data_IF_349917681919
#
_entry.id   IF_349917681919
#
_cell.length_a   1.000
_cell.length_b   1.000
_cell.length_c   1.000
_cell.angle_alpha   90.00
_cell.angle_beta   90.00
_cell.angle_gamma   90.00
#
_symmetry.space_group_name_H-M   'P 1'
#
loop_
_entity.id
_entity.type
_entity.pdbx_description
1 polymer ?
#
# COMPACT_ATOMS: atom_id res chain seq x y z
N UNK A 1 -81.19 -2.28 -11.24
CA UNK A 1 -80.00 -2.68 -12.20
C UNK A 1 -78.55 -1.76 -11.31
N UNK A 2 -78.90 -0.48 -10.03
CA UNK A 2 -77.91 -0.18 -10.18
C UNK A 2 -76.80 -0.83 -8.90
N UNK A 3 -77.58 -1.89 -8.14
CA UNK A 3 -77.12 -2.96 -7.16
C UNK A 3 -75.89 -3.97 -7.77
N UNK A 4 -76.51 -4.46 -8.78
CA UNK A 4 -75.42 -5.11 -9.13
C UNK A 4 -73.62 -4.47 -9.78
N UNK A 5 -73.96 -3.44 -10.16
CA UNK A 5 -72.77 -2.24 -10.49
C UNK A 5 -71.67 -2.65 -9.60
N UNK A 6 -72.44 -2.01 -8.52
CA UNK A 6 -71.89 -1.00 -7.64
C UNK A 6 -70.90 -2.68 -6.76
N UNK A 7 -71.73 -3.50 -6.37
CA UNK A 7 -71.08 -5.28 -5.96
C UNK A 7 -70.04 -5.33 -6.63
N UNK A 8 -69.96 -5.44 -8.28
CA UNK A 8 -69.32 -5.33 -9.12
C UNK A 8 -67.98 -4.78 -9.05
N UNK A 9 -67.92 -3.42 -8.69
CA UNK A 9 -66.85 -2.18 -9.02
C UNK A 9 -66.31 -2.83 -7.34
N UNK A 10 -66.90 -3.08 -6.48
CA UNK A 10 -66.72 -3.51 -4.76
C UNK A 10 -65.34 -4.73 -4.95
N UNK A 11 -66.21 -5.74 -5.56
CA UNK A 11 -64.88 -6.96 -5.83
C UNK A 11 -63.99 -7.36 -6.78
N UNK A 12 -64.08 -6.01 -7.94
CA UNK A 12 -62.75 -6.00 -8.89
C UNK A 12 -61.67 -5.01 -8.23
N UNK A 13 -62.66 -4.18 -7.12
CA UNK A 13 -61.51 -3.42 -6.49
C UNK A 13 -60.67 -4.17 -5.52
N UNK A 14 -61.29 -5.27 -4.69
CA UNK A 14 -60.96 -5.84 -3.56
C UNK A 14 -60.00 -7.24 -3.73
N UNK A 15 -59.83 -7.08 -5.39
CA UNK A 15 -59.25 -8.45 -6.37
C UNK A 15 -58.07 -7.47 -6.60
N UNK A 16 -57.98 -6.25 -6.83
CA UNK A 16 -56.84 -5.85 -6.82
C UNK A 16 -56.05 -5.04 -5.35
N UNK A 17 -56.68 -5.05 -4.78
CA UNK A 17 -55.92 -4.85 -2.98
C UNK A 17 -55.36 -6.13 -2.60
N UNK A 18 -55.44 -7.73 -3.10
CA UNK A 18 -54.63 -8.63 -2.96
C UNK A 18 -53.56 -8.85 -4.00
N UNK A 19 -53.09 -8.29 -4.89
CA UNK A 19 -52.10 -8.73 -5.69
C UNK A 19 -50.78 -7.80 -4.83
N UNK A 20 -50.92 -8.05 -3.53
CA UNK A 20 -49.12 -7.42 -3.35
C UNK A 20 -48.57 -8.97 -3.25
N UNK A 21 -47.64 -9.01 -4.05
CA UNK A 21 -47.04 -10.56 -4.32
C UNK A 21 -45.91 -9.81 -3.18
N UNK A 22 -45.81 -10.40 -1.89
CA UNK A 22 -45.06 -10.20 -0.79
C UNK A 22 -43.50 -10.68 -1.54
N UNK A 23 -43.03 -10.05 -2.02
CA UNK A 23 -41.22 -10.38 -2.06
C UNK A 23 -41.09 -10.35 -0.66
N UNK A 24 -40.31 -12.03 -0.71
CA UNK A 24 -39.78 -12.49 0.10
C UNK A 24 -38.38 -11.17 0.79
N UNK A 25 -38.69 -10.74 1.66
CA UNK A 25 -37.12 -9.87 2.37
C UNK A 25 -36.45 -10.74 3.16
N UNK A 26 -36.61 -11.48 3.44
CA UNK A 26 -36.35 -13.05 4.54
C UNK A 26 -34.38 -13.21 4.47
N UNK A 27 -33.65 -12.65 5.05
CA UNK A 27 -32.69 -13.17 5.08
C UNK A 27 -32.45 -14.79 5.70
N UNK A 28 -32.40 -15.73 4.38
CA UNK A 28 -32.58 -17.12 4.55
C UNK A 28 -30.80 -17.46 4.46
N UNK A 29 -30.60 -18.65 4.98
CA UNK A 29 -29.30 -19.12 4.77
C UNK A 29 -29.35 -19.55 3.23
N UNK A 30 -27.90 -19.62 2.78
CA UNK A 30 -27.99 -20.21 1.44
C UNK A 30 -27.11 -21.12 1.34
N UNK A 31 -26.81 -22.09 0.72
CA UNK A 31 -25.80 -23.21 0.61
C UNK A 31 -24.82 -22.27 -0.35
N UNK A 32 -24.38 -21.82 -1.01
CA UNK A 32 -23.41 -20.35 -1.53
C UNK A 32 -23.30 -19.41 -0.69
N UNK A 33 -22.21 -19.25 0.39
CA UNK A 33 -21.96 -18.33 1.34
C UNK A 33 -21.77 -17.54 0.82
N UNK A 34 -21.86 -16.14 1.29
CA UNK A 34 -21.22 -14.71 0.95
C UNK A 34 -20.25 -14.55 1.21
N UNK A 35 -18.97 -14.37 0.73
CA UNK A 35 -17.83 -14.45 1.38
C UNK A 35 -17.11 -12.92 1.09
N UNK A 36 -17.06 -12.06 2.02
CA UNK A 36 -16.32 -10.71 1.52
C UNK A 36 -14.55 -10.36 1.87
N UNK A 37 -14.11 -10.64 1.67
CA UNK A 37 -12.50 -10.56 1.24
C UNK A 37 -11.58 -9.11 1.43
N UNK A 38 -10.95 -8.50 1.84
CA UNK A 38 -10.14 -7.63 2.00
C UNK A 38 -8.73 -7.44 2.36
N UNK A 39 -7.77 -7.15 1.05
CA UNK A 39 -6.21 -7.06 1.43
C UNK A 39 -6.07 -5.64 0.88
N UNK A 40 -4.46 -5.61 2.00
CA UNK A 40 -4.36 -3.99 1.25
C UNK A 40 -3.09 -3.65 0.83
N UNK A 41 -2.59 -3.01 -0.21
CA UNK A 41 -1.34 -3.44 -0.61
C UNK A 41 -1.15 -1.43 -0.76
N UNK A 42 0.00 -1.58 -0.56
CA UNK A 42 0.65 -0.01 -0.18
C UNK A 42 -0.64 0.95 0.84
N UNK A 43 -1.44 1.88 0.03
CA UNK A 43 -2.47 2.41 0.94
C UNK A 43 -4.01 2.26 0.19
N UNK A 44 -3.78 0.99 -0.67
CA UNK A 44 -4.76 0.56 -1.85
C UNK A 44 -5.64 -0.66 -0.97
N UNK A 45 -6.69 -0.81 -0.43
CA UNK A 45 -7.74 -1.47 -0.57
C UNK A 45 -8.44 -2.38 -1.43
N UNK A 46 -8.17 -3.79 -1.50
CA UNK A 46 -8.97 -4.55 -2.45
C UNK A 46 -10.02 -5.05 -1.96
N UNK A 47 -10.80 -4.81 -2.28
CA UNK A 47 -12.11 -6.37 -1.66
C UNK A 47 -12.69 -6.84 -2.72
N UNK A 48 -12.81 -8.08 -1.98
CA UNK A 48 -14.04 -9.17 -3.13
C UNK A 48 -14.81 -9.53 -2.43
N UNK A 49 -15.94 -9.37 -3.21
CA UNK A 49 -17.07 -10.10 -2.67
C UNK A 49 -17.85 -10.98 -3.58
N UNK A 50 -18.05 -12.44 -3.39
CA UNK A 50 -18.64 -12.98 -3.84
C UNK A 50 -19.65 -13.89 -2.75
N UNK A 51 -20.66 -15.66 -3.92
CA UNK A 51 -20.71 -16.48 -3.05
C UNK A 51 -19.82 -17.29 -3.66
N UNK A 52 -19.89 -18.02 -2.43
CA UNK A 52 -18.77 -19.50 -2.54
C UNK A 52 -19.43 -20.90 -2.97
N UNK A 53 -19.71 -20.98 -3.79
CA UNK A 53 -20.33 -22.60 -3.71
C UNK A 53 -19.74 -23.86 -3.89
N UNK A 54 -19.87 -24.92 -2.93
CA UNK A 54 -19.14 -26.22 -3.17
C UNK A 54 -19.04 -27.11 -4.54
N UNK A 55 -18.45 -27.77 -4.48
CA UNK A 55 -18.28 -29.19 -6.16
C UNK A 55 -19.43 -29.50 -5.54
N UNK A 56 -19.39 -30.54 -4.99
CA UNK A 56 -20.64 -31.28 -4.23
C UNK A 56 -20.80 -32.59 -5.34
N UNK A 57 -19.03 -32.80 -5.54
CA UNK A 57 -19.25 -34.13 -6.51
C UNK A 57 -19.51 -33.99 -7.91
N UNK A 58 -19.24 -32.37 -8.39
CA UNK A 58 -19.24 -31.79 -9.65
C UNK A 58 -18.00 -31.89 -10.72
N UNK A 59 -18.17 -32.53 -12.01
CA UNK A 59 -17.10 -32.02 -12.94
C UNK A 59 -17.21 -30.38 -12.96
N UNK A 60 -16.80 -29.49 -12.25
CA UNK A 60 -17.37 -27.78 -12.10
C UNK A 60 -16.88 -27.32 -13.31
N UNK A 61 -15.79 -27.79 -13.81
CA UNK A 61 -14.73 -26.94 -14.89
C UNK A 61 -15.52 -27.39 -16.41
N UNK A 62 -16.21 -28.53 -16.70
CA UNK A 62 -16.65 -29.37 -18.17
C UNK A 62 -18.08 -28.95 -17.78
N UNK A 63 -18.89 -28.67 -16.84
CA UNK A 63 -20.30 -28.99 -16.84
C UNK A 63 -20.81 -27.65 -16.71
N UNK A 64 -21.31 -26.97 -18.30
CA UNK A 64 -21.75 -25.98 -19.08
C UNK A 64 -23.15 -25.28 -17.95
N UNK A 65 -23.12 -25.92 -17.34
CA UNK A 65 -24.59 -26.02 -16.35
C UNK A 65 -24.32 -24.83 -15.34
N UNK A 66 -22.71 -25.61 -15.07
CA UNK A 66 -21.82 -24.69 -14.04
C UNK A 66 -21.16 -23.31 -14.15
N UNK A 67 -20.34 -23.46 -15.21
CA UNK A 67 -19.39 -22.83 -16.15
C UNK A 67 -19.81 -23.02 -17.39
N UNK A 68 -20.42 -22.02 -17.46
CA UNK A 68 -20.55 -21.61 -18.98
C UNK A 68 -19.49 -21.62 -20.31
N UNK A 69 -19.15 -22.35 -21.19
CA UNK A 69 -17.89 -22.14 -22.35
C UNK A 69 -17.84 -21.46 -23.06
N UNK A 70 -16.97 -20.85 -23.21
CA UNK A 70 -16.98 -19.56 -24.48
C UNK A 70 -17.88 -18.39 -24.70
N UNK A 71 -18.22 -18.00 -23.15
CA UNK A 71 -19.10 -17.28 -23.18
C UNK A 71 -20.65 -17.61 -23.54
N UNK A 72 -21.11 -18.62 -23.72
CA UNK A 72 -22.48 -18.84 -24.43
C UNK A 72 -22.55 -19.76 -23.43
N UNK A 73 -24.19 -19.73 -22.79
CA UNK A 73 -24.96 -18.30 -23.26
C UNK A 73 -24.70 -17.19 -22.67
N UNK A 74 -23.85 -17.24 -21.55
CA UNK A 74 -23.32 -15.58 -20.89
C UNK A 74 -21.94 -15.85 -20.31
N UNK A 75 -21.17 -14.83 -19.96
CA UNK A 75 -20.14 -14.98 -18.95
C UNK A 75 -20.45 -15.65 -18.03
N UNK A 76 -19.32 -16.26 -17.36
CA UNK A 76 -19.82 -16.99 -15.77
C UNK A 76 -19.33 -15.85 -14.86
N UNK A 77 -20.22 -15.80 -13.79
CA UNK A 77 -20.17 -14.87 -12.84
C UNK A 77 -19.20 -14.83 -11.59
N UNK A 78 -18.21 -15.77 -11.79
CA UNK A 78 -16.70 -16.37 -11.07
C UNK A 78 -17.40 -16.32 -9.75
N UNK A 79 -18.57 -17.09 -9.25
CA UNK A 79 -19.74 -17.03 -7.76
C UNK A 79 -20.21 -17.73 -8.21
N UNK A 80 -21.40 -17.33 -7.25
CA UNK A 80 -22.89 -17.63 -6.89
C UNK A 80 -23.65 -16.84 -6.42
N UNK A 81 -24.71 -16.94 -7.05
CA UNK A 81 -25.87 -15.91 -6.47
C UNK A 81 -25.72 -14.71 -7.41
N UNK A 82 -25.56 -13.96 -6.70
CA UNK A 82 -25.38 -12.31 -6.79
C UNK A 82 -23.87 -12.15 -7.77
N UNK A 83 -23.50 -11.27 -8.87
CA UNK A 83 -22.39 -11.69 -9.33
C UNK A 83 -21.07 -11.00 -8.50
N UNK A 84 -20.00 -12.07 -8.66
CA UNK A 84 -18.68 -11.35 -7.65
C UNK A 84 -18.68 -10.33 -8.11
N UNK A 85 -18.38 -9.37 -6.92
CA UNK A 85 -17.38 -7.75 -7.44
C UNK A 85 -16.01 -7.82 -6.38
N UNK A 86 -15.09 -6.97 -7.36
CA UNK A 86 -14.25 -6.28 -7.36
C UNK A 86 -13.92 -5.05 -6.83
N UNK A 87 -13.43 -4.38 -5.72
CA UNK A 87 -13.82 -3.16 -5.17
C UNK A 87 -12.29 -2.65 -5.09
N UNK A 88 -11.91 -1.34 -5.66
CA UNK A 88 -10.35 -0.51 -5.81
C UNK A 88 -10.69 0.60 -5.10
N UNK A 89 -9.62 0.74 -4.16
CA UNK A 89 -10.01 1.96 -2.99
C UNK A 89 -9.64 3.45 -3.71
N UNK A 90 -8.58 2.97 -4.84
CA UNK A 90 -7.38 3.53 -5.56
C UNK A 90 -7.19 3.28 -6.98
N UNK A 91 -7.02 3.53 -7.81
CA UNK A 91 -6.52 3.57 -9.54
C UNK A 91 -5.35 2.42 -8.97
N UNK A 92 -5.82 1.32 -9.79
CA UNK A 92 -5.21 0.20 -9.91
C UNK A 92 -4.25 0.18 -11.14
N UNK A 93 -3.72 -1.29 -11.01
CA UNK A 93 -3.38 -1.91 -12.62
C UNK A 93 -3.63 -3.23 -12.41
N UNK A 94 -4.72 -3.54 -13.71
CA UNK A 94 -4.33 -5.17 -13.81
C UNK A 94 -3.90 -5.72 -15.28
N UNK A 95 -3.57 -6.79 -14.28
CA UNK A 95 -2.41 -7.31 -16.32
C UNK A 95 -1.73 -6.11 -16.58
N UNK A 96 -1.00 -4.99 -15.90
CA UNK A 96 -0.55 -4.01 -16.06
C UNK A 96 -1.19 -2.56 -17.06
N UNK A 97 -2.54 -3.06 -17.37
CA UNK A 97 -3.52 -2.14 -17.49
C UNK A 97 -3.84 -1.17 -16.35
N UNK A 98 -4.32 -0.14 -16.72
CA UNK A 98 -5.19 0.98 -15.61
C UNK A 98 -6.53 0.41 -15.42
N UNK A 99 -6.89 0.46 -14.12
CA UNK A 99 -8.42 0.88 -13.84
C UNK A 99 -8.54 1.75 -12.80
N UNK A 100 -9.22 2.84 -12.94
CA UNK A 100 -9.65 3.15 -12.38
C UNK A 100 -10.55 3.21 -10.84
N UNK A 101 -10.37 3.68 -9.72
CA UNK A 101 -10.82 3.48 -8.32
C UNK A 101 -12.47 3.15 -8.69
N UNK A 102 -13.00 2.13 -7.95
CA UNK A 102 -14.49 1.83 -7.98
C UNK A 102 -14.86 0.24 -7.72
N UNK A 103 -16.06 0.15 -7.90
CA UNK A 103 -16.54 -1.73 -7.89
C UNK A 103 -16.67 -1.52 -9.22
N UNK A 104 -16.62 -2.79 -9.27
CA UNK A 104 -16.41 -3.64 -10.58
C UNK A 104 -17.31 -5.06 -10.19
N UNK A 105 -18.24 -5.58 -11.73
CA UNK A 105 -18.52 -6.58 -11.86
C UNK A 105 -17.32 -7.44 -12.07
N UNK A 106 -17.25 -8.95 -12.15
CA UNK A 106 -16.25 -9.84 -12.38
C UNK A 106 -17.08 -10.78 -12.89
N UNK A 107 -16.49 -11.21 -14.09
CA UNK A 107 -16.97 -12.19 -14.89
C UNK A 107 -15.84 -12.89 -15.10
N UNK A 108 -16.49 -14.01 -15.88
CA UNK A 108 -15.27 -14.94 -16.41
C UNK A 108 -15.84 -15.72 -17.74
N UNK A 109 -15.04 -15.91 -18.81
CA UNK A 109 -15.06 -16.79 -19.89
C UNK A 109 -14.21 -17.86 -19.91
N UNK A 110 -14.18 -19.53 -19.80
CA UNK A 110 -13.65 -19.94 -20.58
C UNK A 110 -13.23 -20.02 -21.49
N UNK A 111 -11.80 -20.05 -22.16
CA UNK A 111 -11.53 -20.78 -23.55
C UNK A 111 -10.60 -21.58 -23.80
N UNK A 112 -10.76 -22.70 -23.62
CA UNK A 112 -9.79 -23.91 -23.59
C UNK A 112 -8.67 -23.22 -22.15
N UNK A 113 -7.26 -23.42 -22.72
CA UNK A 113 -6.07 -23.24 -21.81
C UNK A 113 -6.47 -21.46 -21.68
N UNK A 114 -7.20 -20.71 -22.08
CA UNK A 114 -6.86 -18.82 -21.65
C UNK A 114 -8.16 -18.69 -20.78
N UNK A 115 -8.51 -17.95 -19.92
CA UNK A 115 -9.64 -17.49 -19.32
C UNK A 115 -9.45 -15.82 -19.18
N UNK A 116 -10.67 -15.83 -20.15
CA UNK A 116 -10.79 -14.00 -20.30
C UNK A 116 -11.09 -13.18 -19.20
N UNK A 117 -10.99 -12.80 -18.45
CA UNK A 117 -11.41 -11.69 -17.35
C UNK A 117 -12.14 -10.36 -17.95
N UNK A 118 -13.08 -10.44 -17.38
CA UNK A 118 -14.09 -9.14 -17.83
C UNK A 118 -14.45 -8.45 -16.30
N UNK A 119 -13.97 -7.45 -16.28
CA UNK A 119 -14.30 -6.06 -14.80
C UNK A 119 -15.36 -5.05 -15.81
N UNK A 120 -16.72 -4.93 -15.15
CA UNK A 120 -17.79 -4.47 -15.70
C UNK A 120 -17.92 -3.07 -14.63
N UNK A 121 -18.71 -2.24 -15.02
CA UNK A 121 -19.09 -1.23 -14.35
C UNK A 121 -20.14 -1.52 -13.71
N UNK A 122 -21.05 -2.23 -14.11
CA UNK A 122 -22.22 -2.93 -13.79
C UNK A 122 -22.05 -4.04 -12.87
N UNK A 123 -22.24 -3.65 -11.66
CA UNK A 123 -21.40 -4.34 -10.34
C UNK A 123 -22.62 -4.87 -9.26
N UNK A 124 -23.92 -4.72 -10.01
CA UNK A 124 -25.00 -5.17 -9.29
C UNK A 124 -26.59 -5.94 -9.89
N UNK A 125 -26.08 -7.25 -10.13
CA UNK A 125 -26.92 -7.87 -11.09
C UNK A 125 -27.19 -9.58 -10.82
N UNK A 126 -28.01 -10.47 -10.89
CA UNK A 126 -28.26 -11.59 -10.48
C UNK A 126 -27.16 -12.41 -11.48
N UNK A 127 -26.33 -13.06 -11.56
CA UNK A 127 -25.31 -13.87 -12.27
C UNK A 127 -24.91 -12.93 -13.32
N UNK A 128 -24.75 -13.15 -14.81
CA UNK A 128 -24.41 -12.30 -15.81
C UNK A 128 -25.46 -12.38 -16.83
N UNK A 129 -26.90 -12.32 -16.40
CA UNK A 129 -28.11 -12.48 -17.51
C UNK A 129 -28.13 -11.15 -18.32
N UNK A 130 -27.60 -9.83 -17.36
CA UNK A 130 -28.14 -8.57 -17.28
C UNK A 130 -26.70 -7.96 -18.02
N UNK A 131 -25.03 -8.12 -18.26
CA UNK A 131 -24.31 -7.65 -18.69
C UNK A 131 -24.60 -7.68 -20.08
N UNK A 132 -24.47 -6.57 -20.57
CA UNK A 132 -24.09 -5.85 -22.03
C UNK A 132 -22.96 -5.82 -22.17
N UNK A 133 -22.23 -6.97 -23.24
CA UNK A 133 -20.29 -6.77 -23.65
C UNK A 133 -20.07 -6.17 -24.33
N UNK A 134 -20.85 -5.21 -24.96
CA UNK A 134 -20.54 -3.76 -25.43
C UNK A 134 -20.54 -2.28 -24.81
N UNK A 135 -21.04 -2.48 -23.80
CA UNK A 135 -21.18 -1.14 -22.91
C UNK A 135 -20.93 -1.67 -21.49
N UNK A 136 -20.69 -2.27 -21.23
CA UNK A 136 -20.70 -2.92 -19.31
C UNK A 136 -19.38 -3.18 -19.14
N UNK A 137 -18.05 -3.63 -19.86
CA UNK A 137 -16.96 -3.59 -19.88
C UNK A 137 -15.80 -2.37 -19.96
N UNK A 138 -15.14 -2.51 -18.59
CA UNK A 138 -14.29 -1.28 -18.60
C UNK A 138 -12.77 -1.86 -18.87
N UNK A 139 -12.60 -3.58 -18.68
CA UNK A 139 -11.59 -3.72 -18.92
C UNK A 139 -11.59 -5.50 -19.27
N UNK A 140 -11.36 -6.53 -20.49
CA UNK A 140 -11.12 -7.81 -21.01
C UNK A 140 -9.25 -8.00 -20.31
N UNK A 141 -8.81 -9.00 -19.80
CA UNK A 141 -7.67 -9.50 -20.37
C UNK A 141 -7.51 -10.82 -19.84
N UNK A 142 -6.87 -11.78 -21.03
CA UNK A 142 -6.54 -12.76 -20.82
C UNK A 142 -5.26 -13.52 -19.79
N UNK A 143 -5.56 -14.30 -18.60
CA UNK A 143 -5.23 -14.89 -18.54
C UNK A 143 -4.57 -16.65 -18.62
N UNK A 144 -3.99 -17.34 -18.19
CA UNK A 144 -4.00 -18.65 -18.01
C UNK A 144 -3.86 -19.54 -16.74
N UNK A 145 -4.69 -20.32 -16.83
CA UNK A 145 -5.19 -21.00 -15.64
C UNK A 145 -3.45 -21.66 -15.07
N UNK A 146 -3.70 -21.94 -13.76
CA UNK A 146 -2.36 -23.22 -13.07
C UNK A 146 -3.11 -24.04 -11.73
N UNK A 147 -2.59 -25.23 -11.58
CA UNK A 147 -2.76 -25.79 -10.92
C UNK A 147 -2.63 -25.33 -9.36
N UNK A 148 -3.12 -25.94 -8.33
CA UNK A 148 -3.75 -25.53 -7.08
C UNK A 148 -3.62 -26.90 -6.38
N UNK A 149 -3.60 -26.64 -4.59
CA UNK A 149 -4.64 -28.10 -4.12
C UNK A 149 -5.92 -27.42 -4.15
N UNK A 150 -6.39 -28.97 -3.93
CA UNK A 150 -8.04 -29.25 -4.27
C UNK A 150 -8.62 -28.07 -3.16
N UNK A 151 -9.65 -27.59 -3.89
CA UNK A 151 -10.24 -27.19 -3.04
C UNK A 151 -11.70 -27.06 -3.17
N UNK A 152 -12.42 -27.59 -2.02
CA UNK A 152 -14.28 -28.53 -2.60
C UNK A 152 -15.27 -26.90 -2.47
N UNK A 153 -14.92 -25.68 -1.58
CA UNK A 153 -15.62 -24.57 -2.20
C UNK A 153 -14.59 -23.81 -3.41
N UNK A 154 -15.57 -22.63 -4.02
CA UNK A 154 -14.75 -21.65 -4.26
C UNK A 154 -14.55 -20.34 -3.62
N UNK A 155 -13.14 -20.32 -4.09
CA UNK A 155 -12.59 -19.35 -3.01
C UNK A 155 -11.40 -18.41 -3.65
N UNK A 156 -11.25 -16.99 -3.40
CA UNK A 156 -10.28 -16.10 -3.74
C UNK A 156 -8.83 -15.66 -2.99
N UNK A 157 -7.72 -16.48 -3.37
CA UNK A 157 -6.47 -15.82 -2.55
C UNK A 157 -5.63 -15.17 -2.61
N UNK A 158 -5.38 -14.40 -1.90
CA UNK A 158 -4.16 -13.20 -2.29
C UNK A 158 -2.66 -13.91 -1.96
N UNK A 159 -2.01 -13.65 -3.25
CA UNK A 159 -0.88 -14.83 -3.43
C UNK A 159 0.43 -13.39 -3.42
N UNK A 160 1.56 -13.91 -3.20
CA UNK A 160 2.57 -13.32 -3.79
C UNK A 160 2.86 -11.46 -4.01
N UNK A 161 2.49 -10.99 -2.33
CA UNK A 161 2.52 -9.98 -2.25
C UNK A 161 3.46 -8.89 -1.87
N UNK A 162 3.54 -7.57 -2.59
CA UNK A 162 5.00 -6.75 -2.08
C UNK A 162 4.05 -5.36 -1.84
N UNK A 163 4.92 -4.45 -1.44
CA UNK A 163 4.38 -3.41 -1.04
C UNK A 163 3.11 -2.52 -2.17
N UNK A 164 3.65 -3.10 -3.34
CA UNK A 164 3.27 -2.30 -4.55
C UNK A 164 2.08 -3.11 -5.64
N UNK A 165 2.03 -4.47 -5.08
CA UNK A 165 1.12 -5.50 -5.94
C UNK A 165 0.77 -6.75 -5.36
N UNK A 166 -0.27 -7.70 -5.46
CA UNK A 166 -0.47 -8.56 -4.83
C UNK A 166 -1.43 -9.55 -6.64
N UNK A 167 -1.03 -11.02 -6.25
CA UNK A 167 -1.74 -11.89 -7.17
C UNK A 167 -3.17 -12.21 -6.63
N UNK A 168 -3.81 -12.14 -7.31
CA UNK A 168 -5.65 -12.61 -6.97
C UNK A 168 -5.46 -13.88 -7.92
N UNK A 169 -5.71 -15.14 -6.97
CA UNK A 169 -6.61 -16.39 -7.14
C UNK A 169 -7.80 -16.74 -7.09
N UNK A 170 -8.49 -17.09 -8.29
CA UNK A 170 -9.80 -17.54 -7.95
C UNK A 170 -9.80 -19.32 -8.08
N UNK A 171 -9.96 -19.80 -7.20
CA UNK A 171 -9.23 -21.22 -6.69
C UNK A 171 -10.76 -21.97 -6.05
N UNK A 172 -10.53 -23.13 -7.41
CA UNK A 172 -12.03 -24.20 -7.15
C UNK A 172 -11.72 -25.58 -8.17
N UNK A 173 -11.88 -26.61 -6.87
CA UNK A 173 -11.26 -27.94 -7.40
C UNK A 173 -10.10 -27.81 -7.63
N UNK A 174 -8.60 -28.37 -8.52
CA UNK A 174 -8.02 -28.05 -8.73
C UNK A 174 -7.02 -26.96 -9.25
N UNK A 175 -7.75 -26.01 -9.29
CA UNK A 175 -7.53 -25.21 -10.71
C UNK A 175 -7.97 -23.61 -9.86
N UNK A 176 -6.41 -22.83 -10.19
CA UNK A 176 -6.29 -21.33 -9.87
C UNK A 176 -6.63 -20.89 -11.00
N UNK A 177 -7.23 -19.57 -11.55
CA UNK A 177 -6.99 -18.50 -12.14
C UNK A 177 -6.81 -17.19 -11.84
N UNK A 178 -5.13 -17.02 -11.93
CA UNK A 178 -4.43 -16.14 -11.32
C UNK A 178 -4.61 -14.87 -12.13
N UNK A 179 -4.54 -13.58 -11.51
CA UNK A 179 -3.86 -12.18 -12.28
C UNK A 179 -3.67 -11.29 -11.20
N UNK A 180 -2.49 -10.30 -11.77
CA UNK A 180 -2.32 -9.71 -10.55
C UNK A 180 -2.75 -7.96 -11.18
N UNK A 181 -2.45 -7.74 -9.22
CA UNK A 181 -3.00 -6.38 -9.46
C UNK A 181 -1.95 -5.71 -8.74
N UNK A 182 -1.32 -4.68 -9.30
CA UNK A 182 -0.31 -3.84 -8.79
C UNK A 182 -0.70 -2.08 -8.91
N UNK A 183 -0.21 -1.21 -8.18
CA UNK A 183 -0.66 0.27 -7.94
C UNK A 183 0.78 1.20 -8.07
N UNK A 184 1.15 2.13 -8.82
CA UNK A 184 1.78 3.32 -8.82
C UNK A 184 1.98 3.78 -7.40
N UNK A 185 2.84 3.25 -6.64
CA UNK A 185 2.88 3.16 -5.11
C UNK A 185 3.05 4.91 -5.00
N UNK A 186 4.31 5.65 -5.87
CA UNK A 186 4.74 6.71 -5.18
C UNK A 186 3.16 7.52 -5.80
N UNK A 187 2.68 7.82 -6.79
CA UNK A 187 1.87 8.58 -7.39
C UNK A 187 0.42 8.10 -6.40
N UNK A 188 0.41 7.68 -6.51
CA UNK A 188 -1.27 6.64 -4.86
C UNK A 188 -0.81 7.41 -4.00
N UNK A 189 0.32 7.37 -3.44
CA UNK A 189 0.77 8.25 -2.23
C UNK A 189 0.65 9.54 -1.72
N UNK A 190 1.96 10.17 -2.69
CA UNK A 190 2.00 11.68 -3.28
C UNK A 190 0.53 12.06 -3.20
N UNK A 191 -0.34 12.11 -4.25
CA UNK A 191 -2.05 12.08 -3.94
C UNK A 191 -2.94 11.86 -2.68
N UNK A 192 -2.49 10.97 -1.76
CA UNK A 192 -2.99 10.69 -0.85
C UNK A 192 -2.59 11.99 0.29
N UNK A 193 -1.13 12.20 0.34
CA UNK A 193 -0.83 13.29 1.08
C UNK A 193 -1.21 14.59 0.57
N UNK A 194 -1.40 15.38 -0.79
CA UNK A 194 -2.20 16.14 -0.88
C UNK A 194 -3.65 16.45 -0.78
N UNK A 195 -4.08 15.26 -0.13
CA UNK A 195 -5.73 15.11 0.22
C UNK A 195 -5.50 15.30 1.60
N UNK A 196 -4.86 14.83 1.91
CA UNK A 196 -4.61 14.69 3.54
C UNK A 196 -4.65 16.13 4.31
N UNK A 197 -3.73 16.55 3.76
CA UNK A 197 -2.94 17.63 4.39
C UNK A 197 -3.61 18.82 3.88
N UNK A 198 -5.02 19.02 3.52
CA UNK A 198 -5.75 19.79 3.08
C UNK A 198 -6.99 19.49 4.30
N UNK A 199 -6.88 18.51 5.21
CA UNK A 199 -7.32 18.03 6.03
C UNK A 199 -7.41 18.64 7.86
N UNK A 200 -7.24 18.03 8.88
CA UNK A 200 -7.30 18.22 9.88
C UNK A 200 -5.45 18.27 10.46
N UNK A 201 -4.89 17.46 9.42
CA UNK A 201 -3.55 17.13 9.12
C UNK A 201 -2.69 18.47 9.11
N UNK A 202 -3.10 19.44 8.76
CA UNK A 202 -2.58 20.73 7.77
C UNK A 202 -2.11 21.56 9.33
N UNK A 203 -2.93 21.35 10.54
CA UNK A 203 -2.15 22.26 11.82
C UNK A 203 -1.21 21.64 12.12
N UNK A 204 -0.53 20.47 11.58
CA UNK A 204 0.49 19.38 12.21
C UNK A 204 1.95 19.34 11.80
N UNK A 205 2.62 20.39 12.07
CA UNK A 205 3.95 20.49 11.24
C UNK A 205 4.07 19.00 11.20
N UNK A 206 4.15 17.76 12.08
CA UNK A 206 4.78 16.62 11.97
C UNK A 206 4.23 15.81 10.39
N UNK A 207 2.90 16.27 10.05
CA UNK A 207 2.12 15.79 8.98
C UNK A 207 3.03 15.81 7.55
N UNK A 208 3.07 17.41 8.17
CA UNK A 208 3.74 18.04 6.52
C UNK A 208 5.26 17.53 6.68
N UNK A 209 6.15 17.22 7.24
CA UNK A 209 7.25 16.76 7.42
C UNK A 209 7.48 15.38 6.94
N UNK A 210 6.59 14.36 8.12
CA UNK A 210 6.40 13.03 7.85
C UNK A 210 5.98 13.12 5.99
N UNK A 211 5.01 13.61 5.48
CA UNK A 211 5.04 13.40 3.97
C UNK A 211 6.15 13.96 3.18
N UNK A 212 6.90 15.07 3.54
CA UNK A 212 8.61 15.36 2.72
C UNK A 212 9.34 14.40 2.96
N UNK A 213 9.17 13.73 4.21
CA UNK A 213 10.05 12.67 4.42
C UNK A 213 10.35 11.15 3.81
N UNK A 214 8.67 10.53 3.72
CA UNK A 214 8.27 9.86 3.24
C UNK A 214 8.60 9.87 1.11
N UNK A 215 8.55 10.83 0.64
CA UNK A 215 8.77 11.32 -0.69
C UNK A 215 11.09 11.52 -0.78
N UNK A 216 11.30 11.63 0.38
CA UNK A 216 13.29 11.79 0.43
C UNK A 216 13.40 10.36 0.19
N UNK A 217 12.42 9.50 0.90
CA UNK A 217 13.34 7.88 1.27
C UNK A 217 12.76 7.51 -0.47
N UNK A 218 11.36 7.59 -0.24
CA UNK A 218 11.12 7.14 -2.30
C UNK A 218 11.91 7.82 -3.16
N UNK A 219 12.44 8.65 -3.28
CA UNK A 219 13.18 9.35 -4.21
C UNK A 219 12.24 9.98 -5.02
N UNK A 220 11.15 10.70 -5.04
CA UNK A 220 9.97 10.82 -5.73
C UNK A 220 9.86 12.19 -5.27
N UNK A 221 9.35 13.26 -5.82
CA UNK A 221 8.35 14.32 -5.76
C UNK A 221 9.29 15.17 -5.06
N UNK A 222 10.67 15.51 -5.00
CA UNK A 222 11.33 16.03 -4.15
C UNK A 222 10.92 17.06 -4.17
N UNK A 223 10.52 18.21 -5.31
CA UNK A 223 10.46 19.77 -5.52
C UNK A 223 9.20 20.08 -4.27
N UNK A 224 8.05 19.12 -4.57
CA UNK A 224 6.85 19.18 -3.78
C UNK A 224 7.02 19.26 -2.58
N UNK A 225 7.75 18.01 -1.86
CA UNK A 225 8.26 18.05 -0.81
C UNK A 225 9.74 18.84 0.21
N UNK A 226 10.28 19.39 -0.93
CA UNK A 226 10.64 20.76 -0.29
C UNK A 226 9.89 22.09 0.19
N UNK A 227 8.66 21.86 -0.46
CA UNK A 227 7.56 23.32 -0.36
C UNK A 227 6.77 22.34 1.19
N UNK A 228 6.64 21.15 1.30
CA UNK A 228 6.39 20.56 2.54
C UNK A 228 7.02 20.75 3.85
N UNK A 229 8.68 20.63 3.37
CA UNK A 229 9.53 21.10 4.17
C UNK A 229 9.56 22.62 4.85
N UNK A 230 9.30 23.47 4.24
CA UNK A 230 8.88 25.01 4.21
C UNK A 230 8.03 24.64 5.03
N UNK A 231 6.48 24.42 4.80
CA UNK A 231 5.57 24.35 5.55
C UNK A 231 5.26 23.62 6.85
N UNK A 232 6.09 22.48 7.11
CA UNK A 232 6.26 22.28 8.27
C UNK A 232 7.12 23.08 9.45
N UNK A 233 8.33 23.97 8.63
CA UNK A 233 9.07 25.02 9.44
C UNK A 233 8.25 26.19 10.03
N UNK A 234 8.27 26.67 8.73
CA UNK A 234 7.56 28.06 8.74
C UNK A 234 6.30 28.53 8.53
N UNK A 235 5.05 27.29 8.71
CA UNK A 235 3.78 27.13 8.44
C UNK A 235 3.33 27.69 7.74
N UNK A 236 1.92 27.83 7.43
CA UNK A 236 1.15 28.22 6.22
C UNK A 236 0.19 29.91 6.54
N UNK A 237 -0.96 29.73 6.02
CA UNK A 237 -1.88 30.55 6.08
C UNK A 237 -1.97 30.67 7.89
N UNK A 238 -2.17 32.17 8.25
CA UNK A 238 -2.22 32.39 9.84
C UNK A 238 -0.75 31.88 10.83
N UNK A 239 0.02 31.12 10.06
CA UNK A 239 1.40 30.77 10.42
C UNK A 239 0.93 28.91 11.54
N UNK A 240 -0.08 28.44 10.91
CA UNK A 240 -0.75 26.87 10.81
C UNK A 240 0.74 26.31 10.78
N UNK A 241 1.04 25.17 11.55
CA UNK A 241 2.05 23.98 11.37
C UNK A 241 3.02 24.49 11.27
N UNK A 242 3.65 26.17 11.59
CA UNK A 242 4.92 26.59 12.00
C UNK A 242 5.92 25.77 13.62
N UNK A 243 6.44 24.76 12.96
CA UNK A 243 7.87 24.67 14.37
C UNK A 243 9.05 24.39 13.73
N UNK A 244 9.61 25.14 13.39
CA UNK A 244 11.34 24.76 12.90
C UNK A 244 11.72 24.16 14.25
N UNK A 245 12.59 23.15 13.72
CA UNK A 245 13.23 21.99 14.78
C UNK A 245 14.04 21.28 13.95
N UNK A 246 15.28 20.87 15.02
CA UNK A 246 15.97 19.97 14.14
C UNK A 246 15.51 18.74 13.10
N UNK A 247 14.64 18.25 13.36
CA UNK A 247 13.70 16.87 12.45
C UNK A 247 13.71 17.64 10.90
N UNK A 248 13.09 18.78 10.99
CA UNK A 248 12.26 19.23 10.00
C UNK A 248 13.27 19.66 9.05
N UNK A 249 14.33 20.29 9.79
CA UNK A 249 15.75 21.20 8.64
C UNK A 249 16.15 19.42 8.48
N UNK A 250 16.48 18.82 9.13
CA UNK A 250 17.00 17.77 8.66
C UNK A 250 16.42 17.28 7.16
N UNK A 251 15.45 17.04 7.23
CA UNK A 251 14.52 16.52 6.22
C UNK A 251 14.88 17.51 4.90
N UNK A 252 14.63 18.74 5.04
CA UNK A 252 15.14 20.25 4.20
C UNK A 252 16.15 20.12 3.66
N UNK A 253 16.74 19.43 4.92
CA UNK A 253 18.80 19.89 4.22
C UNK A 253 19.20 18.35 3.33
N UNK A 254 18.70 17.29 3.71
CA UNK A 254 18.49 15.77 2.71
C UNK A 254 17.83 15.84 1.69
N UNK A 255 16.75 16.81 1.57
CA UNK A 255 16.17 17.02 0.17
C UNK A 255 17.10 17.71 -0.84
N UNK A 256 17.17 19.03 -0.23
CA UNK A 256 17.99 20.12 -0.81
C UNK A 256 19.13 19.51 -1.48
N UNK A 257 20.21 18.67 -1.08
CA UNK A 257 21.29 17.89 -1.27
C UNK A 257 20.88 16.92 -2.51
N UNK A 258 19.74 16.08 -2.45
CA UNK A 258 19.14 15.09 -3.30
C UNK A 258 18.68 15.92 -4.39
N UNK A 259 18.31 17.44 -4.41
CA UNK A 259 18.14 18.49 -5.83
C UNK A 259 19.10 19.21 -5.69
N UNK A 260 20.45 18.73 -5.36
CA UNK A 260 21.97 19.93 -5.97
C UNK A 260 22.11 21.10 -5.41
N UNK A 261 20.84 21.66 -4.61
CA UNK A 261 20.52 22.73 -4.49
C UNK A 261 21.80 23.51 -3.20
N UNK A 262 22.51 23.45 -3.71
CA UNK A 262 24.29 23.54 -2.95
C UNK A 262 24.01 25.00 -2.08
N UNK A 263 23.74 25.85 -2.87
CA UNK A 263 23.75 27.31 -1.40
C UNK A 263 22.48 27.37 -0.51
N UNK A 264 21.30 26.88 -1.20
CA UNK A 264 20.45 26.20 -0.09
C UNK A 264 20.86 25.71 1.15
N UNK A 265 21.28 24.06 0.52
CA UNK A 265 21.42 23.15 1.27
C UNK A 265 22.96 23.59 2.47
N UNK A 266 23.50 24.42 2.07
CA UNK A 266 24.56 25.19 3.17
C UNK A 266 23.91 25.94 3.98
N UNK A 267 22.73 26.87 3.80
CA UNK A 267 22.18 27.91 4.91
C UNK A 267 21.26 26.36 5.58
N UNK A 268 20.44 26.19 5.28
CA UNK A 268 20.23 24.47 6.06
C UNK A 268 20.75 24.08 6.88
N UNK A 269 21.85 23.74 6.56
CA UNK A 269 22.87 22.85 7.30
C UNK A 269 23.24 23.80 8.70
N UNK A 270 23.77 25.22 8.59
CA UNK A 270 23.86 26.21 9.28
C UNK A 270 22.68 26.80 10.35
N UNK A 271 21.40 26.41 9.51
CA UNK A 271 20.44 26.61 10.74
C UNK A 271 20.39 25.29 11.53
N UNK A 272 20.19 24.32 10.54
CA UNK A 272 20.60 22.89 11.72
C UNK A 272 21.55 23.10 12.81
N UNK A 273 22.32 23.22 12.40
CA UNK A 273 23.65 22.95 13.16
C UNK A 273 23.33 24.03 14.81
N UNK A 274 22.43 24.81 14.55
CA UNK A 274 21.69 25.61 15.58
C UNK A 274 20.48 25.22 16.37
N UNK A 275 19.88 24.25 15.97
CA UNK A 275 19.02 23.98 16.88
C UNK A 275 19.54 22.84 17.86
N UNK A 276 18.41 22.53 18.83
CA UNK A 276 18.68 21.77 19.87
C UNK A 276 18.05 20.41 19.58
N UNK A 277 18.59 19.28 19.90
CA UNK A 277 18.74 18.22 19.49
C UNK A 277 18.68 16.78 20.72
N UNK A 278 17.83 15.60 21.01
CA UNK A 278 18.43 14.58 21.58
C UNK A 278 19.63 13.66 20.93
N UNK A 279 19.90 12.69 21.99
CA UNK A 279 21.17 11.97 21.43
C UNK A 279 20.15 10.37 19.93
N UNK A 280 19.17 10.19 20.11
CA UNK A 280 18.68 9.28 19.21
C UNK A 280 18.44 10.62 17.33
N UNK A 281 18.16 11.86 17.94
CA UNK A 281 17.99 12.86 16.67
C UNK A 281 19.40 12.76 15.93
N UNK A 282 20.63 12.92 16.50
CA UNK A 282 22.04 13.34 15.99
C UNK A 282 22.30 12.28 15.70
N UNK A 283 22.06 10.32 16.33
CA UNK A 283 22.64 9.65 15.92
C UNK A 283 22.19 9.38 14.55
N UNK A 284 20.70 9.24 13.95
CA UNK A 284 20.23 9.02 13.00
C UNK A 284 20.98 10.19 11.93
N UNK A 285 20.80 11.31 11.99
CA UNK A 285 21.56 12.35 11.29
C UNK A 285 22.66 11.57 10.89
N UNK A 286 23.73 11.64 11.62
CA UNK A 286 24.86 11.29 11.39
C UNK A 286 25.06 9.94 10.81
N UNK A 287 23.53 8.71 11.13
CA UNK A 287 23.79 7.19 10.39
C UNK A 287 23.77 7.69 8.98
N UNK A 288 22.46 8.67 8.45
CA UNK A 288 21.75 9.28 7.11
C UNK A 288 23.00 9.93 6.43
N UNK A 289 24.08 10.50 7.29
CA UNK A 289 25.40 11.43 5.92
C UNK A 289 26.38 10.13 5.95
N UNK A 290 26.37 8.96 7.07
CA UNK A 290 27.50 7.80 7.11
C UNK A 290 27.13 7.25 5.63
N UNK A 291 25.50 6.70 5.48
CA UNK A 291 24.78 5.75 4.30
C UNK A 291 25.02 6.46 2.92
N UNK A 292 25.15 8.20 2.87
CA UNK A 292 25.54 8.71 1.92
C UNK A 292 27.05 8.90 1.53
N UNK A 293 27.33 8.48 2.40
CA UNK A 293 29.03 8.44 2.06
C UNK A 293 29.55 10.04 2.13
N UNK A 294 28.81 11.10 2.87
CA UNK A 294 29.33 12.16 3.35
C UNK A 294 29.87 12.34 4.42
N UNK A 295 31.60 11.82 4.60
CA UNK A 295 32.09 11.34 5.78
C UNK A 295 32.53 12.57 6.14
N UNK A 296 33.21 13.15 5.40
CA UNK A 296 33.53 14.60 6.60
C UNK A 296 32.32 15.27 7.37
N UNK A 297 31.35 15.27 6.83
CA UNK A 297 30.35 15.88 7.13
C UNK A 297 29.65 15.26 8.47
N UNK A 298 29.56 13.99 8.03
CA UNK A 298 29.48 13.24 9.52
C UNK A 298 30.74 13.01 10.65
N UNK A 299 31.73 13.60 10.34
CA UNK A 299 32.68 13.11 10.89
C UNK A 299 32.35 14.59 11.95
N UNK A 300 32.49 15.56 11.28
CA UNK A 300 31.97 17.09 12.14
C UNK A 300 31.09 17.13 12.93
N UNK A 301 29.86 16.61 12.16
CA UNK A 301 28.71 16.21 13.27
C UNK A 301 28.75 15.53 14.31
N UNK A 302 29.24 14.29 14.23
CA UNK A 302 29.24 13.44 14.82
C UNK A 302 30.27 13.72 16.24
N UNK A 303 31.61 14.63 15.73
CA UNK A 303 32.47 14.87 17.01
C UNK A 303 31.28 15.96 17.55
N UNK A 304 31.06 16.82 17.02
CA UNK A 304 29.83 17.51 17.87
C UNK A 304 28.91 17.44 18.63
N UNK A 305 28.67 16.44 18.09
CA UNK A 305 26.98 15.40 18.72
C UNK A 305 27.66 14.52 20.28
N UNK A 306 28.98 14.30 19.99
CA UNK A 306 29.34 13.66 21.40
C UNK A 306 29.81 14.63 22.29
N UNK A 307 30.13 15.63 21.66
CA UNK A 307 30.57 16.67 23.23
C UNK A 307 29.29 17.06 23.80
N UNK A 308 27.73 17.43 23.15
CA UNK A 308 26.77 17.85 23.65
C UNK A 308 26.14 16.59 24.71
N UNK A 309 26.56 15.19 24.12
CA UNK A 309 25.58 13.64 24.81
C UNK A 309 26.79 12.52 24.71
N UNK A 310 27.92 12.97 25.73
CA UNK A 310 29.25 12.47 26.03
C UNK A 310 29.35 10.89 26.19
N UNK A 311 28.56 10.47 26.61
CA UNK A 311 28.14 8.97 27.37
C UNK A 311 27.69 8.35 26.35
N UNK A 312 27.11 8.76 25.15
CA UNK A 312 26.01 7.87 23.79
C UNK A 312 26.97 6.94 23.17
N UNK A 313 27.44 5.71 23.39
CA UNK A 313 28.00 4.92 22.96
C UNK A 313 28.05 5.05 21.42
N UNK A 314 26.33 5.08 21.11
CA UNK A 314 25.59 5.19 19.46
C UNK A 314 26.48 6.31 18.99
N UNK A 315 26.37 7.49 19.57
CA UNK A 315 27.54 8.64 18.90
C UNK A 315 28.40 8.40 18.47
N UNK A 316 29.20 7.70 19.70
CA UNK A 316 31.36 7.86 19.71
C UNK A 316 30.99 6.39 18.26
N UNK A 317 30.08 5.40 18.63
CA UNK A 317 30.42 4.67 16.89
C UNK A 317 30.36 5.04 15.83
N UNK A 318 29.20 6.11 15.69
CA UNK A 318 28.93 7.03 14.05
C UNK A 318 30.47 7.65 13.56
N UNK A 319 30.88 8.43 15.21
CA UNK A 319 32.56 9.07 14.98
C UNK A 319 33.55 8.40 14.12
N UNK A 320 32.97 7.40 15.01
CA UNK A 320 34.66 6.25 14.67
C UNK A 320 34.19 5.70 13.48
N UNK A 321 32.89 5.38 12.76
CA UNK A 321 32.72 4.99 11.54
C UNK A 321 33.30 5.91 10.44
N UNK A 322 33.07 6.88 10.85
CA UNK A 322 33.26 7.86 9.57
C UNK A 322 34.53 8.38 9.84
N UNK A 323 35.28 8.66 10.82
CA UNK A 323 37.28 7.97 10.91
C UNK A 323 37.61 7.23 9.88
N UNK A 324 37.12 5.96 10.02
CA UNK A 324 37.19 4.95 9.44
C UNK A 324 37.24 5.35 7.69
N UNK A 325 36.18 5.43 7.46
CA UNK A 325 35.97 5.72 6.16
C UNK A 325 36.52 6.56 5.20
N UNK A 326 37.23 7.44 6.08
CA UNK A 326 37.97 8.90 5.87
C UNK A 326 39.84 8.27 5.86
N UNK A 327 40.05 7.03 6.23
CA UNK A 327 41.01 5.78 6.09
C UNK A 327 42.17 6.57 7.64
N UNK A 328 41.62 6.80 8.61
CA UNK A 328 41.83 6.83 10.01
C UNK A 328 41.01 5.92 10.51
N UNK A 329 41.87 4.50 10.18
CA UNK A 329 41.41 3.49 11.07
C UNK A 329 41.78 2.92 12.69
N UNK A 330 43.01 3.51 12.85
CA UNK A 330 43.64 3.33 13.97
C UNK A 330 42.55 4.15 14.81
N UNK A 331 42.47 5.23 15.12
CA UNK A 331 41.65 6.12 15.49
C UNK A 331 39.86 5.87 15.99
N UNK A 332 39.71 5.45 14.77
CA UNK A 332 37.99 4.25 14.44
C UNK A 332 38.11 3.81 15.45
N UNK A 333 38.78 2.47 16.08
CA UNK A 333 39.44 1.28 16.43
C UNK A 333 39.27 1.98 17.65
N UNK A 334 39.67 3.09 18.17
CA UNK A 334 39.84 3.58 19.92
C UNK A 334 38.57 3.87 19.79
N UNK A 335 37.63 4.70 19.20
CA UNK A 335 36.68 5.40 19.45
C UNK A 335 35.36 4.28 19.26
N UNK A 336 35.67 2.54 18.75
CA UNK A 336 34.26 1.71 18.66
C UNK A 336 35.23 0.73 20.36
N UNK A 337 36.52 0.81 20.61
CA UNK A 337 36.68 0.18 22.03
C UNK A 337 36.24 1.05 22.98
N UNK A 338 36.46 2.53 23.04
CA UNK A 338 35.82 3.43 23.90
C UNK A 338 33.96 3.13 24.33
N UNK A 339 33.10 2.90 22.82
CA UNK A 339 31.89 2.86 22.95
C UNK A 339 31.60 1.55 23.83
N UNK A 340 32.34 0.22 22.97
CA UNK A 340 31.89 -1.16 24.18
C UNK A 340 31.67 -1.25 25.73
N UNK A 341 31.87 -0.50 26.51
CA UNK A 341 31.96 -0.33 28.00
C UNK A 341 30.49 0.56 28.14
N UNK A 342 30.21 1.43 27.60
CA UNK A 342 28.99 1.84 27.35
C UNK A 342 27.89 1.57 26.68
N UNK A 343 27.34 0.65 25.58
CA UNK A 343 27.09 -0.09 24.84
C UNK A 343 26.07 -1.51 26.05
N UNK A 344 25.11 -1.64 25.78
CA UNK A 344 24.49 -2.84 26.22
C UNK A 344 25.09 -4.04 25.71
N UNK A 345 25.40 -4.98 26.77
CA UNK A 345 26.10 -6.29 26.48
C UNK A 345 25.84 -7.13 25.11
N UNK A 346 24.42 -7.32 24.41
CA UNK A 346 24.24 -7.73 23.27
C UNK A 346 25.23 -7.53 22.10
N UNK A 347 25.79 -6.00 22.40
CA UNK A 347 26.44 -5.51 21.07
C UNK A 347 27.88 -5.54 21.19
N UNK A 348 28.22 -6.11 22.19
CA UNK A 348 30.32 -5.86 22.77
C UNK A 348 30.49 -7.23 21.59
N UNK A 349 29.74 -8.32 20.98
CA UNK A 349 30.28 -9.25 20.59
C UNK A 349 30.61 -8.63 18.92
N UNK A 350 29.15 -7.79 18.60
CA UNK A 350 29.43 -7.57 17.23
C UNK A 350 30.44 -5.88 17.32
N UNK A 351 30.66 -5.61 18.06
CA UNK A 351 31.61 -4.45 17.84
C UNK A 351 33.16 -4.99 17.75
N UNK A 352 33.47 -6.21 18.32
CA UNK A 352 34.61 -6.75 18.55
C UNK A 352 34.80 -7.60 16.99
N UNK A 353 33.48 -7.58 16.19
CA UNK A 353 33.83 -7.86 14.78
C UNK A 353 33.74 -6.88 14.22
N UNK A 354 33.36 -5.74 14.16
CA UNK A 354 33.35 -4.41 13.79
C UNK A 354 34.77 -4.08 13.30
N UNK A 355 35.29 -4.49 14.88
CA UNK A 355 36.99 -3.73 15.04
C UNK A 355 37.98 -4.94 14.36
N UNK A 356 37.98 -6.01 14.12
CA UNK A 356 38.55 -7.09 13.35
C UNK A 356 38.33 -7.12 11.75
N UNK A 357 37.18 -6.69 11.08
CA UNK A 357 36.57 -6.03 9.74
C UNK A 357 37.42 -5.01 9.45
N UNK A 358 37.60 -4.05 10.22
CA UNK A 358 38.36 -2.77 9.90
C UNK A 358 40.11 -2.65 10.09
N UNK A 359 40.53 -3.66 11.23
CA UNK A 359 41.82 -4.04 10.91
C UNK A 359 42.54 -4.60 9.30
N UNK A 360 41.15 -5.36 9.10
CA UNK A 360 41.64 -6.17 7.73
C UNK A 360 41.10 -5.25 6.51
N UNK A 361 40.53 -4.19 6.85
CA UNK A 361 39.74 -3.11 5.60
C UNK A 361 38.39 -3.82 5.09
N UNK A 362 37.70 -4.60 4.96
CA UNK A 362 36.40 -5.44 5.27
C UNK A 362 35.34 -4.92 5.32
N UNK A 363 35.47 -4.01 6.84
CA UNK A 363 34.25 -3.22 7.16
C UNK A 363 33.41 -2.62 5.91
N UNK A 364 32.27 -2.81 6.26
CA UNK A 364 31.33 -2.23 4.63
C UNK A 364 29.64 -1.81 6.02
N UNK A 365 29.51 -0.52 6.04
CA UNK A 365 27.63 -0.41 7.06
C UNK A 365 26.83 -1.13 5.96
N UNK A 366 26.14 -1.86 7.05
CA UNK A 366 25.22 -2.97 6.54
C UNK A 366 23.83 -1.92 6.29
N UNK A 367 23.45 -2.20 4.74
CA UNK A 367 22.65 -1.62 4.19
C UNK A 367 21.11 -1.73 5.22
#
# INVERSE_FOLDING_TARGET
MIFNRTLFTIVFLLIFSTANAQFHTLKIPRSSNRVIETQRIGITDITINYGSPSINNRDVWNDTRVIPQNGNPIPWRAGANMNTTIKFSTDVLIEGQVVKAGVYGFHIIPKGDVFTLLFAHNNNQWGSYYLDMEKDITLQVDVKPTECPFSEKLDYEFLNWTEDSVTIGLEWADKRIPFVVSVDLNTTVVESFRHELRGVNTYHWQAWNDAANWCLNHNTNLEEALEWTERSINGGFHGFAANKNFTNLATKFKILKKLNKTEECAKALTELEKEEYNGNQAFQFGRDLLNEKDYDLALNFSTQANKKHPDSWFLIINEGLAKYFLGNTEDAIEDIKTAIPLAPKQYHERFNIVIEEMKVGTYQIPN
#
